data_IF_050000578433
#
_entry.id   IF_050000578433
#
_cell.length_a   1.000
_cell.length_b   1.000
_cell.length_c   1.000
_cell.angle_alpha   90.00
_cell.angle_beta   90.00
_cell.angle_gamma   90.00
#
_symmetry.space_group_name_H-M   'P 1'
#
loop_
_entity.id
_entity.type
_entity.pdbx_description
1 polymer ?
#
# COMPACT_ATOMS: atom_id res chain seq x y z
N UNK A 1 -1.24 6.26 4.12
CA UNK A 1 -0.63 5.68 2.69
C UNK A 1 0.02 4.48 3.50
N UNK A 2 -0.02 3.59 2.22
CA UNK A 2 0.27 2.43 3.27
C UNK A 2 -0.24 2.04 4.89
N UNK A 3 0.07 0.51 5.36
CA UNK A 3 0.65 0.00 6.52
C UNK A 3 1.16 -0.69 6.33
N UNK A 4 2.45 -0.81 6.49
CA UNK A 4 3.69 -2.36 6.57
C UNK A 4 4.25 -2.38 8.14
N UNK A 5 5.25 -3.28 8.02
CA UNK A 5 5.90 -3.54 9.03
C UNK A 5 7.47 -3.56 8.40
N UNK A 6 8.10 -3.31 9.21
CA UNK A 6 9.88 -3.12 9.28
C UNK A 6 10.14 -4.62 9.00
N UNK A 7 10.61 -5.48 7.96
CA UNK A 7 11.18 -6.69 8.04
C UNK A 7 12.20 -7.13 8.91
N UNK A 8 13.36 -5.98 9.06
CA UNK A 8 14.48 -6.15 9.76
C UNK A 8 14.48 -5.73 11.18
N UNK A 9 13.20 -5.12 11.87
CA UNK A 9 13.25 -4.69 13.28
C UNK A 9 12.39 -6.27 14.00
N UNK A 10 12.50 -6.06 15.02
CA UNK A 10 11.55 -6.77 16.45
C UNK A 10 10.92 -6.00 17.27
N UNK A 11 9.85 -6.47 17.93
CA UNK A 11 9.06 -6.47 18.84
C UNK A 11 8.06 -5.02 18.34
N UNK A 12 7.85 -4.06 19.26
CA UNK A 12 7.42 -2.85 18.60
C UNK A 12 7.61 -2.17 17.79
N UNK A 13 8.93 -2.20 17.28
CA UNK A 13 10.22 -1.47 16.13
C UNK A 13 9.42 -2.32 14.71
N UNK A 14 9.59 -3.35 14.50
CA UNK A 14 8.33 -3.73 13.58
C UNK A 14 7.31 -2.81 13.15
N UNK A 15 6.31 -2.22 14.01
CA UNK A 15 5.08 -1.75 13.23
C UNK A 15 5.47 -0.20 13.26
N UNK A 16 4.23 -0.12 12.33
CA UNK A 16 4.56 1.67 11.90
C UNK A 16 4.83 2.25 13.17
N UNK A 17 5.14 3.45 13.40
CA UNK A 17 4.86 4.50 14.29
C UNK A 17 3.78 5.46 14.05
N UNK A 18 2.84 4.79 14.82
CA UNK A 18 1.74 5.41 14.59
C UNK A 18 1.83 6.41 15.63
N UNK A 19 1.26 7.68 15.87
CA UNK A 19 1.88 8.50 17.07
C UNK A 19 -0.13 8.34 18.21
N UNK A 20 0.23 7.20 18.80
CA UNK A 20 -0.08 7.26 20.44
C UNK A 20 -0.65 8.00 21.11
N UNK A 21 -0.09 9.61 20.77
CA UNK A 21 -0.46 10.60 21.53
C UNK A 21 -2.13 10.98 20.74
N UNK A 22 -2.19 10.62 20.13
CA UNK A 22 -3.66 10.35 19.02
C UNK A 22 -4.56 10.05 19.34
N UNK A 23 -5.02 10.11 20.82
CA UNK A 23 -6.42 9.72 21.62
C UNK A 23 -8.21 9.17 20.64
N UNK A 24 -7.81 10.30 19.93
CA UNK A 24 -8.93 10.47 18.84
C UNK A 24 -8.61 9.69 17.43
N UNK A 25 -8.85 8.77 17.30
CA UNK A 25 -9.19 7.49 15.92
C UNK A 25 -9.77 7.96 15.09
N UNK A 26 -11.11 9.11 15.32
CA UNK A 26 -11.95 9.64 14.09
C UNK A 26 -11.11 10.45 13.54
N UNK A 27 -9.70 10.35 13.23
CA UNK A 27 -8.84 11.23 11.96
C UNK A 27 -8.65 10.89 10.58
N UNK A 28 -8.83 9.39 10.85
CA UNK A 28 -8.33 8.71 9.62
C UNK A 28 -9.23 8.27 8.56
N UNK A 29 -9.87 9.20 7.08
CA UNK A 29 -10.69 8.62 6.92
C UNK A 29 -10.64 7.42 5.93
N UNK A 30 -9.29 7.40 5.57
CA UNK A 30 -8.78 6.33 4.27
C UNK A 30 -7.97 5.82 4.51
N UNK A 31 -7.42 4.95 4.32
CA UNK A 31 -6.39 4.13 4.37
C UNK A 31 -5.79 3.56 2.37
N UNK A 32 -4.73 3.49 2.11
CA UNK A 32 -4.52 3.17 0.70
C UNK A 32 -3.40 2.46 0.63
N UNK A 33 -3.50 1.07 -0.01
CA UNK A 33 -2.47 0.67 -0.03
C UNK A 33 -2.13 0.11 -1.62
N UNK A 34 -0.74 0.26 -1.56
CA UNK A 34 -0.06 0.48 -2.67
C UNK A 34 0.18 -0.91 -3.80
N UNK A 35 0.65 -1.72 -2.58
CA UNK A 35 0.62 -3.29 -2.88
C UNK A 35 1.15 -4.08 -1.95
N UNK A 36 1.26 -5.37 -2.35
CA UNK A 36 1.03 -6.49 -1.04
C UNK A 36 2.43 -6.55 -0.27
N UNK A 37 3.03 -6.17 -0.55
CA UNK A 37 4.71 -6.20 0.14
C UNK A 37 4.55 -6.02 1.52
N UNK A 38 5.22 -6.82 2.29
CA UNK A 38 5.44 -6.45 3.94
C UNK A 38 5.06 -4.79 4.45
N UNK A 39 6.04 -4.77 4.11
CA UNK A 39 6.78 -3.04 4.13
C UNK A 39 5.66 -2.10 3.48
N UNK A 40 4.54 -2.78 2.71
CA UNK A 40 3.54 -1.95 2.94
C UNK A 40 1.93 -2.59 2.82
N UNK A 41 1.64 -3.31 3.26
CA UNK A 41 0.61 -3.82 3.76
C UNK A 41 0.61 -4.83 5.02
N UNK A 42 1.62 -5.27 5.53
CA UNK A 42 1.39 -6.43 6.73
C UNK A 42 1.46 -5.68 7.78
N UNK A 43 1.24 -4.46 8.47
CA UNK A 43 1.31 -4.03 9.36
C UNK A 43 -0.66 -3.53 9.49
N UNK A 44 -1.28 -3.42 8.41
CA UNK A 44 -3.00 -3.28 8.49
C UNK A 44 -3.74 -4.03 9.31
N UNK A 45 -3.19 -5.81 9.53
CA UNK A 45 -3.99 -6.74 10.42
C UNK A 45 -3.92 -6.15 12.06
N UNK A 46 -2.71 -5.64 12.60
CA UNK A 46 -2.15 -5.54 13.75
C UNK A 46 -3.38 -3.75 13.94
N UNK A 47 -2.83 -3.07 12.88
CA UNK A 47 -4.05 -1.47 12.88
C UNK A 47 -5.40 -1.72 13.33
N UNK A 48 -6.02 -2.85 12.40
CA UNK A 48 -8.10 -3.37 12.59
C UNK A 48 -7.52 -3.80 14.20
N UNK A 49 -6.95 -4.50 14.45
CA UNK A 49 -6.86 -5.16 15.87
C UNK A 49 -7.13 -4.23 16.56
N UNK A 50 -6.10 -3.20 16.59
CA UNK A 50 -5.95 -1.99 17.70
C UNK A 50 -6.77 -1.61 17.20
N UNK A 51 -7.28 -0.89 16.45
CA UNK A 51 -8.51 0.00 15.96
C UNK A 51 -9.26 -0.77 15.54
N UNK A 52 -10.73 -1.36 16.52
CA UNK A 52 -11.96 -1.44 15.67
C UNK A 52 -12.64 -1.05 15.46
N UNK A 53 -12.75 0.44 16.37
CA UNK A 53 -13.75 1.72 15.91
C UNK A 53 -13.23 2.52 14.70
N UNK A 54 -12.35 2.03 13.90
CA UNK A 54 -12.14 2.04 12.93
C UNK A 54 -13.58 2.45 11.59
N UNK A 55 -13.65 3.51 11.14
CA UNK A 55 -14.79 3.12 10.06
C UNK A 55 -14.47 4.05 8.90
N UNK A 56 -13.02 4.36 8.98
CA UNK A 56 -12.65 4.86 7.38
C UNK A 56 -12.50 3.55 6.02
N UNK A 57 -12.16 4.06 4.94
CA UNK A 57 -11.85 3.38 3.96
C UNK A 57 -11.26 2.54 3.77
N UNK A 58 -10.43 1.27 3.48
CA UNK A 58 -9.52 0.69 3.21
C UNK A 58 -9.62 0.36 1.52
N UNK A 59 -8.88 0.87 0.96
CA UNK A 59 -8.69 0.47 -0.37
C UNK A 59 -7.55 -0.04 -1.25
N UNK A 60 -8.21 -1.29 -2.01
CA UNK A 60 -6.65 -1.95 -2.57
C UNK A 60 -6.87 -2.16 -3.73
N UNK A 61 -6.52 -2.70 -5.02
CA UNK A 61 -6.85 -3.21 -6.05
C UNK A 61 -6.72 -4.40 -5.72
N UNK A 62 -7.70 -5.19 -6.61
CA UNK A 62 -8.03 -6.50 -6.46
C UNK A 62 -7.02 -7.74 -6.15
N UNK A 63 -5.73 -7.41 -7.57
CA UNK A 63 -4.94 -8.53 -7.14
C UNK A 63 -4.15 -8.33 -5.81
N UNK A 64 -3.97 -6.83 -5.37
CA UNK A 64 -3.01 -6.45 -4.11
C UNK A 64 -4.05 -7.70 -3.14
N UNK A 65 -5.44 -7.48 -2.82
CA UNK A 65 -6.33 -7.94 -1.82
C UNK A 65 -6.37 -9.52 -2.20
N UNK A 66 -5.87 -9.84 -3.22
CA UNK A 66 -5.29 -11.66 -2.78
C UNK A 66 -4.45 -12.11 -2.97
N UNK A 67 -3.21 -11.33 -2.97
CA UNK A 67 -1.76 -11.46 -2.43
C UNK A 67 -1.62 -11.12 -1.19
N UNK A 68 -2.22 -9.90 -0.92
CA UNK A 68 -2.39 -9.67 0.88
C UNK A 68 -2.39 -10.66 1.52
N UNK A 69 -3.99 -11.40 1.74
CA UNK A 69 -4.02 -12.17 2.63
C UNK A 69 -3.13 -13.68 2.55
N UNK A 70 -2.34 -14.05 0.99
CA UNK A 70 -1.57 -15.33 0.80
C UNK A 70 0.08 -14.79 1.83
N UNK A 71 0.11 -14.00 1.61
CA UNK A 71 1.58 -12.92 1.90
C UNK A 71 1.73 -12.79 3.41
N UNK A 72 0.39 -12.01 3.90
CA UNK A 72 0.59 -11.98 5.42
C UNK A 72 0.07 -13.38 6.06
N UNK A 73 -0.22 -14.02 5.74
CA UNK A 73 -0.87 -15.59 5.91
C UNK A 73 0.17 -16.86 6.04
N UNK A 74 1.71 -16.30 5.05
CA UNK A 74 2.80 -17.13 5.37
C UNK A 74 3.60 -16.43 6.11
N UNK A 75 4.06 -15.08 6.12
CA UNK A 75 4.52 -14.29 6.84
C UNK A 75 4.50 -14.75 8.25
N UNK A 76 3.13 -14.54 9.23
CA UNK A 76 2.56 -15.21 10.43
C UNK A 76 2.86 -16.64 10.99
N UNK A 77 3.15 -17.27 9.58
CA UNK A 77 3.61 -18.88 9.84
C UNK A 77 5.00 -18.76 10.06
N UNK A 78 5.76 -18.01 9.21
CA UNK A 78 7.32 -18.41 9.22
C UNK A 78 8.02 -16.85 10.45
N UNK A 79 7.02 -16.24 10.44
CA UNK A 79 7.71 -15.38 12.01
C UNK A 79 7.56 -16.04 13.39
N UNK A 80 8.79 -15.74 13.89
CA UNK A 80 9.12 -15.97 15.40
C UNK A 80 8.00 -14.91 16.09
N UNK A 81 7.70 -13.71 15.86
CA UNK A 81 7.12 -12.65 16.73
C UNK A 81 5.98 -12.49 15.76
N UNK A 82 5.05 -12.75 16.21
CA UNK A 82 3.39 -12.61 15.47
C UNK A 82 2.32 -11.14 15.93
N UNK A 83 2.58 -9.91 15.58
CA UNK A 83 2.21 -8.62 15.85
C UNK A 83 0.64 -9.21 15.62
N UNK A 84 0.20 -10.40 15.29
CA UNK A 84 -1.53 -10.28 14.96
C UNK A 84 -1.83 -12.38 14.55
N UNK A 85 -2.78 -12.87 14.41
CA UNK A 85 -2.96 -14.11 14.01
C UNK A 85 -4.02 -14.00 12.55
N UNK A 86 -4.28 -15.38 12.00
CA UNK A 86 -5.08 -15.19 11.01
C UNK A 86 -6.67 -14.69 10.80
N UNK A 87 -6.94 -14.58 12.28
CA UNK A 87 -8.54 -13.91 12.54
C UNK A 87 -8.15 -12.78 12.36
N UNK A 88 -7.37 -11.70 12.85
CA UNK A 88 -7.03 -10.31 12.39
C UNK A 88 -6.74 -10.18 10.75
N UNK A 89 -6.38 -11.12 10.30
CA UNK A 89 -6.21 -10.94 8.79
C UNK A 89 -7.68 -11.25 8.06
N UNK A 90 -8.20 -12.22 8.47
CA UNK A 90 -10.01 -12.42 8.03
C UNK A 90 -10.35 -10.87 8.36
N UNK A 91 -10.51 -10.12 9.64
CA UNK A 91 -11.07 -9.06 10.19
C UNK A 91 -10.49 -7.83 9.27
N UNK A 92 -9.18 -7.96 8.93
CA UNK A 92 -8.86 -6.77 8.07
C UNK A 92 -9.34 -7.45 6.08
N UNK A 93 -9.28 -8.12 5.64
CA UNK A 93 -10.03 -8.96 4.38
C UNK A 93 -11.39 -8.37 4.57
N UNK A 94 -12.09 -8.74 5.55
CA UNK A 94 -13.48 -8.69 5.48
C UNK A 94 -14.05 -6.52 5.28
N UNK A 95 -12.30 -5.78 5.79
CA UNK A 95 -12.64 -3.99 5.63
C UNK A 95 -12.60 -3.57 4.25
N UNK A 96 -11.18 -4.62 3.78
CA UNK A 96 -11.07 -3.79 2.56
C UNK A 96 -11.53 -4.09 1.31
N UNK A 97 -11.97 -2.71 0.76
CA UNK A 97 -12.67 -2.48 -0.77
C UNK A 97 -11.75 -2.21 -2.00
N UNK A 98 -12.12 -3.13 -3.14
CA UNK A 98 -11.16 -3.08 -4.07
C UNK A 98 -11.52 -1.55 -5.27
N UNK A 99 -10.71 -1.17 -5.15
CA UNK A 99 -10.51 -0.35 -6.26
C UNK A 99 -10.00 -0.58 -7.92
N UNK A 100 -10.57 -0.28 -8.67
CA UNK A 100 -10.10 -0.67 -10.44
C UNK A 100 -9.35 0.67 -10.98
N UNK A 101 -8.26 0.31 -11.24
CA UNK A 101 -7.38 1.47 -12.17
C UNK A 101 -8.69 2.42 -12.67
N UNK A 102 -8.33 3.28 -12.92
CA UNK A 102 -8.59 4.73 -13.27
C UNK A 102 -10.20 4.75 -12.97
N UNK A 103 -10.78 4.18 -11.95
CA UNK A 103 -11.95 4.23 -10.82
C UNK A 103 -11.64 5.50 -10.16
N UNK A 104 -12.66 6.46 -10.23
CA UNK A 104 -12.36 7.63 -9.26
C UNK A 104 -13.50 7.15 -8.14
N UNK A 105 -13.52 7.20 -6.69
CA UNK A 105 -13.58 7.36 -5.15
C UNK A 105 -13.68 8.43 -4.32
N UNK A 106 -15.02 8.73 -4.21
CA UNK A 106 -14.69 10.06 -3.81
C UNK A 106 -15.59 9.49 -2.25
N UNK A 107 -15.01 9.76 -1.39
CA UNK A 107 -15.30 9.93 0.10
C UNK A 107 -14.84 11.03 1.48
N UNK A 108 -15.70 11.49 1.98
CA UNK A 108 -15.74 12.45 2.72
C UNK A 108 -14.91 13.40 2.44
N UNK A 109 -15.08 14.30 1.38
CA UNK A 109 -14.65 14.88 0.36
C UNK A 109 -13.14 14.79 -0.46
N UNK A 110 -12.45 13.55 -0.10
CA UNK A 110 -11.56 12.80 -0.88
C UNK A 110 -11.79 11.94 -2.18
N UNK A 111 -11.12 12.70 -3.53
CA UNK A 111 -11.43 12.03 -4.48
C UNK A 111 -10.06 11.29 -4.54
N UNK A 112 -10.22 10.16 -4.88
CA UNK A 112 -9.06 8.82 -5.03
C UNK A 112 -9.39 8.12 -6.77
N UNK A 113 -8.08 8.28 -7.02
CA UNK A 113 -7.39 7.46 -7.92
C UNK A 113 -6.75 6.22 -8.26
N UNK A 114 -6.55 5.43 -8.50
CA UNK A 114 -5.10 5.15 -9.54
C UNK A 114 -4.68 4.28 -10.31
N UNK A 115 -3.57 4.09 -10.41
CA UNK A 115 -3.22 3.90 -11.67
C UNK A 115 -2.03 2.92 -11.43
N UNK A 116 -1.57 2.46 -12.44
CA UNK A 116 -0.79 0.92 -12.67
C UNK A 116 0.16 1.35 -12.04
N UNK A 117 0.98 1.29 -11.36
CA UNK A 117 2.62 1.28 -10.85
C UNK A 117 3.86 0.62 -11.03
N UNK A 118 3.51 -0.81 -11.81
CA UNK A 118 4.52 -1.77 -12.54
C UNK A 118 4.73 -2.72 -11.32
N UNK A 119 5.90 -2.78 -10.97
CA UNK A 119 6.56 -3.23 -9.51
C UNK A 119 6.06 -4.69 -9.63
N UNK A 120 4.72 -4.83 -9.00
CA UNK A 120 4.09 -6.06 -8.59
C UNK A 120 2.68 -5.81 -9.24
N UNK A 121 2.27 -7.08 -9.63
CA UNK A 121 0.97 -7.52 -9.95
C UNK A 121 -0.15 -6.95 -8.79
N UNK A 122 -0.71 -6.09 -9.45
CA UNK A 122 -1.61 -5.16 -8.53
C UNK A 122 -1.20 -3.77 -7.81
N UNK A 123 -0.10 -3.59 -7.99
CA UNK A 123 0.81 -2.53 -7.56
C UNK A 123 0.14 -1.35 -8.17
N UNK A 124 -0.19 -0.29 -7.13
CA UNK A 124 -1.01 0.86 -7.89
C UNK A 124 -0.46 2.11 -7.23
N UNK A 125 0.41 3.32 -7.93
CA UNK A 125 -0.17 4.67 -7.67
C UNK A 125 -1.44 5.33 -7.11
N UNK A 126 -1.67 6.46 -6.25
CA UNK A 126 -2.86 6.89 -5.73
C UNK A 126 -2.72 8.40 -6.11
N UNK A 127 -3.42 9.13 -6.97
CA UNK A 127 -4.30 10.38 -7.01
C UNK A 127 -5.26 10.47 -6.18
N UNK A 128 -4.50 11.86 -5.56
CA UNK A 128 -5.66 12.23 -4.00
C UNK A 128 -5.65 13.40 -4.63
N UNK A 129 -7.22 13.95 -4.38
CA UNK A 129 -7.79 15.50 -4.36
C UNK A 129 -8.27 15.55 -3.52
N UNK A 130 -7.52 16.92 -2.81
CA UNK A 130 -8.30 17.28 -1.56
C UNK A 130 -8.71 18.31 -1.58
N UNK A 131 -9.73 19.55 -1.61
CA UNK A 131 -9.78 21.19 -1.89
C UNK A 131 -9.07 21.12 -2.94
N UNK A 132 -9.08 20.84 -3.84
CA UNK A 132 -8.23 21.06 -5.13
C UNK A 132 -6.84 21.10 -5.34
N UNK A 133 -6.38 20.56 -3.96
CA UNK A 133 -4.96 20.19 -3.91
C UNK A 133 -4.83 18.81 -4.29
N UNK A 134 -4.05 18.61 -5.34
CA UNK A 134 -3.84 17.13 -5.61
C UNK A 134 -2.27 16.74 -5.49
N UNK A 135 -2.25 15.17 -4.84
CA UNK A 135 -1.21 14.78 -4.29
C UNK A 135 -1.29 13.32 -5.43
N UNK A 136 0.15 12.92 -5.22
CA UNK A 136 0.46 11.99 -6.27
C UNK A 136 1.34 10.51 -5.32
N UNK A 137 0.92 9.57 -4.72
CA UNK A 137 1.53 9.08 -3.90
C UNK A 137 2.08 7.24 -4.89
N UNK A 138 3.23 7.30 -5.02
CA UNK A 138 4.20 5.76 -5.99
C UNK A 138 3.82 5.27 -5.34
N UNK A 139 3.89 4.45 -3.83
CA UNK A 139 4.43 3.44 -3.34
C UNK A 139 5.76 3.24 -4.23
N UNK A 140 6.13 2.05 -4.11
CA UNK A 140 6.72 1.29 -5.05
C UNK A 140 6.69 1.08 -6.57
N UNK A 141 7.48 1.73 -7.48
CA UNK A 141 6.87 1.78 -8.91
C UNK A 141 8.40 1.08 -10.19
N UNK A 142 7.81 0.27 -10.85
CA UNK A 142 8.82 0.62 -11.98
C UNK A 142 7.88 0.85 -13.34
N UNK A 143 9.08 1.91 -14.45
CA UNK A 143 8.90 2.17 -15.48
C UNK A 143 9.29 1.34 -16.44
N UNK A 144 9.74 0.49 -16.23
CA UNK A 144 9.97 -0.53 -17.29
C UNK A 144 9.30 -1.70 -17.25
N UNK A 145 8.60 -2.33 -18.23
CA UNK A 145 7.78 -3.52 -18.62
C UNK A 145 8.78 -4.79 -18.08
N UNK A 146 7.89 -5.64 -17.68
CA UNK A 146 8.72 -7.10 -17.50
C UNK A 146 8.02 -7.73 -18.43
N UNK A 147 8.18 -9.38 -18.04
CA UNK A 147 7.68 -10.12 -19.01
C UNK A 147 5.72 -10.88 -19.20
N UNK A 148 5.46 -10.13 -17.92
CA UNK A 148 4.08 -10.29 -17.07
C UNK A 148 3.56 -8.92 -17.03
N UNK A 149 3.98 -7.82 -16.60
CA UNK A 149 4.07 -6.90 -15.82
C UNK A 149 3.87 -5.78 -17.24
N UNK A 150 3.25 -4.49 -17.25
CA UNK A 150 3.19 -3.32 -17.69
C UNK A 150 4.36 -2.29 -17.35
N UNK A 151 4.91 -1.45 -17.49
CA UNK A 151 5.60 -0.09 -16.69
C UNK A 151 4.64 0.48 -15.97
N UNK A 152 4.84 1.48 -14.90
CA UNK A 152 4.13 2.12 -14.28
C UNK A 152 4.00 3.23 -15.94
N UNK A 153 2.29 3.79 -15.09
CA UNK A 153 1.80 4.41 -16.28
C UNK A 153 2.04 6.37 -15.52
N UNK A 154 2.32 7.01 -16.31
CA UNK A 154 2.54 8.33 -15.70
C UNK A 154 1.42 9.01 -16.26
N UNK A 155 0.53 9.52 -15.19
CA UNK A 155 -0.77 10.46 -14.97
C UNK A 155 -0.19 11.93 -15.94
N UNK A 156 -1.52 11.72 -16.81
CA UNK A 156 -0.95 12.90 -17.59
C UNK A 156 -1.76 14.44 -16.89
N UNK A 157 -2.79 14.06 -15.73
CA UNK A 157 -2.82 15.23 -14.54
C UNK A 157 -1.43 15.97 -14.54
N UNK A 158 -1.57 17.12 -13.89
CA UNK A 158 -0.73 18.28 -13.29
C UNK A 158 -1.45 17.66 -11.80
N UNK A 159 -0.09 17.35 -10.66
CA UNK A 159 0.03 17.22 -9.34
C UNK A 159 0.91 18.45 -8.63
N UNK A 160 0.37 18.61 -7.75
CA UNK A 160 0.88 19.45 -6.76
C UNK A 160 2.21 19.35 -5.69
N UNK A 161 1.76 17.71 -5.70
CA UNK A 161 2.96 17.26 -4.48
C UNK A 161 3.06 15.78 -5.00
N UNK A 162 4.13 15.36 -5.20
CA UNK A 162 4.98 13.95 -5.35
C UNK A 162 5.46 13.34 -4.05
N UNK A 163 4.84 12.18 -3.77
CA UNK A 163 5.61 11.57 -2.66
C UNK A 163 5.97 10.28 -3.75
N UNK A 164 7.14 9.70 -3.88
CA UNK A 164 7.98 9.11 -5.01
C UNK A 164 9.04 8.51 -3.45
N UNK A 165 9.03 6.73 -3.87
CA UNK A 165 10.27 6.04 -3.72
C UNK A 165 11.27 6.71 -3.30
N UNK A 166 12.69 5.90 -3.14
CA UNK A 166 13.94 6.40 -3.38
C UNK A 166 15.08 5.32 -3.27
N UNK A 167 14.35 3.73 -3.63
CA UNK A 167 15.15 2.97 -3.50
C UNK A 167 16.41 2.20 -4.21
N UNK A 168 16.27 3.00 -5.32
CA UNK A 168 17.54 3.28 -6.24
C UNK A 168 17.76 4.57 -7.28
N UNK A 169 17.35 5.34 -6.35
CA UNK A 169 17.30 7.14 -6.75
C UNK A 169 18.61 7.47 -7.27
N UNK A 170 20.18 6.40 -6.64
CA UNK A 170 21.24 6.81 -7.67
C UNK A 170 21.72 6.20 -8.09
N UNK A 171 20.80 5.06 -8.40
CA UNK A 171 21.66 3.76 -9.01
C UNK A 171 21.18 3.82 -10.68
N UNK A 172 22.02 3.32 -11.54
CA UNK A 172 21.72 3.03 -12.97
C UNK A 172 21.33 1.44 -13.20
N UNK A 173 20.25 1.02 -13.34
CA UNK A 173 20.27 -0.22 -13.78
C UNK A 173 20.72 -0.43 -15.33
N UNK A 174 21.14 -1.93 -15.16
CA UNK A 174 22.09 -2.32 -16.08
C UNK A 174 20.80 -2.69 -17.53
N UNK A 175 20.96 -2.66 -18.49
CA UNK A 175 20.35 -3.06 -19.78
C UNK A 175 19.27 -4.61 -19.72
N UNK A 176 17.87 -4.71 -18.96
CA UNK A 176 17.06 -5.67 -19.02
C UNK A 176 17.71 -7.07 -19.18
N UNK A 177 18.17 -7.20 -20.91
CA UNK A 177 18.62 -8.15 -21.52
C UNK A 177 20.15 -8.87 -20.89
N UNK A 178 20.75 -7.91 -20.38
CA UNK A 178 21.58 -8.18 -19.92
C UNK A 178 21.64 -8.67 -18.66
N UNK A 179 20.55 -8.56 -17.64
CA UNK A 179 20.63 -9.58 -15.83
C UNK A 179 19.81 -10.41 -16.46
N UNK A 180 19.41 -11.11 -17.79
CA UNK A 180 19.18 -12.46 -17.63
C UNK A 180 20.04 -13.69 -18.70
N UNK A 181 20.90 -12.94 -18.78
CA UNK A 181 22.21 -14.12 -19.24
C UNK A 181 22.85 -13.94 -18.68
#
# INVERSE_FOLDING_TARGET
LDCGIHPAKQGVDLLPVIDLHVSELPLVDVILITHFHLDHAAGLPWFISKFKDFKGKILMTAPTKTFFRIVTSDYIKISAEKPYGEKEIEEAMEKIECINYHQVIEYNGIEITCYNAGHVLGAAMFSITINGMKLLYTGDFSIEPDRLLCGAEVPQQQHDILIVESTYGTNKHEERRRRFN
#
